data_IF_738228680068
#
_entry.id   IF_738228680068
#
_cell.length_a   1.000
_cell.length_b   1.000
_cell.length_c   1.000
_cell.angle_alpha   90.00
_cell.angle_beta   90.00
_cell.angle_gamma   90.00
#
_symmetry.space_group_name_H-M   'P 1'
#
loop_
_entity.id
_entity.type
_entity.pdbx_description
1 polymer ?
#
# COMPACT_ATOMS: atom_id res chain seq x y z
N UNK A 1 -25.82 -28.17 27.95
CA UNK A 1 -24.85 -28.58 29.44
C UNK A 1 -24.44 -27.29 29.75
N UNK A 2 -24.28 -27.37 31.04
CA UNK A 2 -22.82 -25.81 31.68
C UNK A 2 -23.02 -24.95 31.37
N UNK A 3 -23.34 -23.72 32.19
CA UNK A 3 -23.53 -23.44 33.40
C UNK A 3 -22.81 -22.21 33.62
N UNK A 4 -23.32 -21.26 34.07
CA UNK A 4 -22.57 -20.54 35.29
C UNK A 4 -23.39 -19.46 35.54
N UNK A 5 -23.92 -19.64 36.93
CA UNK A 5 -25.24 -18.73 37.94
C UNK A 5 -23.85 -18.37 38.62
N UNK A 6 -23.91 -16.69 39.00
CA UNK A 6 -24.35 -16.33 39.96
C UNK A 6 -22.84 -15.93 41.22
N UNK A 7 -22.82 -14.87 41.35
CA UNK A 7 -22.71 -14.35 43.07
C UNK A 7 -22.45 -12.66 43.05
N UNK A 8 -23.48 -11.70 43.65
CA UNK A 8 -23.04 -10.68 44.44
C UNK A 8 -22.93 -10.61 45.63
N UNK A 9 -21.89 -10.01 45.89
CA UNK A 9 -22.12 -9.79 47.17
C UNK A 9 -21.26 -8.57 47.56
N UNK A 10 -21.42 -6.99 47.49
CA UNK A 10 -21.90 -6.02 48.20
C UNK A 10 -20.87 -5.84 49.53
N UNK A 11 -20.15 -4.42 48.93
CA UNK A 11 -20.36 -3.95 50.83
C UNK A 11 -19.68 -4.03 51.51
N UNK A 12 -18.30 -3.03 51.93
CA UNK A 12 -18.49 -1.84 52.36
C UNK A 12 -17.91 -0.87 52.09
N UNK A 13 -17.64 0.70 52.42
CA UNK A 13 -16.82 2.02 52.64
C UNK A 13 -15.12 1.94 52.31
N UNK A 14 -15.36 3.17 51.05
CA UNK A 14 -14.63 4.54 51.46
C UNK A 14 -15.30 5.45 50.39
N UNK A 15 -16.35 6.21 51.26
CA UNK A 15 -16.34 7.89 50.49
C UNK A 15 -15.77 8.37 51.15
N UNK A 16 -14.53 8.85 50.28
CA UNK A 16 -14.31 10.39 50.66
C UNK A 16 -13.50 10.96 49.27
N UNK A 17 -14.85 12.06 48.79
CA UNK A 17 -14.57 13.09 48.32
C UNK A 17 -13.49 13.32 47.63
N UNK A 18 -14.19 12.39 46.34
CA UNK A 18 -13.28 13.15 44.91
C UNK A 18 -14.50 14.39 44.52
N UNK A 19 -14.48 15.64 44.66
CA UNK A 19 -15.32 16.80 43.93
C UNK A 19 -14.61 16.69 42.61
N UNK A 20 -16.10 15.75 41.91
CA UNK A 20 -15.56 15.54 40.10
C UNK A 20 -15.71 17.31 39.91
N UNK A 21 -14.90 17.94 39.70
CA UNK A 21 -15.29 19.26 38.76
C UNK A 21 -15.48 18.76 37.79
N UNK A 22 -17.07 19.26 37.12
CA UNK A 22 -17.49 19.48 36.04
C UNK A 22 -16.52 19.95 35.40
N UNK A 23 -15.38 19.28 34.71
CA UNK A 23 -14.99 19.61 33.19
C UNK A 23 -15.75 20.69 32.85
N UNK A 24 -15.69 21.65 32.41
CA UNK A 24 -16.70 22.49 31.84
C UNK A 24 -16.43 22.23 30.06
N UNK A 25 -17.27 21.27 29.50
CA UNK A 25 -17.03 20.51 28.04
C UNK A 25 -18.02 22.02 27.28
N UNK A 26 -16.88 22.66 27.29
CA UNK A 26 -17.22 23.63 26.17
C UNK A 26 -18.52 22.77 25.22
N UNK A 27 -19.69 23.33 25.04
CA UNK A 27 -20.61 22.78 23.70
C UNK A 27 -19.99 22.96 22.30
N UNK A 28 -19.14 24.23 22.18
CA UNK A 28 -18.28 24.22 20.84
C UNK A 28 -17.36 22.95 20.44
N UNK A 29 -16.96 22.11 21.49
CA UNK A 29 -16.03 20.94 21.43
C UNK A 29 -16.47 19.67 20.65
N UNK A 30 -18.03 19.99 21.24
CA UNK A 30 -18.62 18.41 20.38
C UNK A 30 -18.87 18.90 18.72
N UNK A 31 -19.22 20.48 18.63
CA UNK A 31 -19.60 20.48 17.59
C UNK A 31 -18.06 21.07 16.38
N UNK A 32 -16.87 21.16 16.71
CA UNK A 32 -16.06 21.46 16.23
C UNK A 32 -15.54 20.14 15.84
N UNK A 33 -15.55 19.11 16.65
CA UNK A 33 -14.87 17.48 16.18
C UNK A 33 -16.02 16.74 15.53
N UNK A 34 -17.01 17.27 15.47
CA UNK A 34 -18.26 16.79 14.47
C UNK A 34 -17.92 17.39 13.25
N UNK A 35 -17.89 18.38 13.29
CA UNK A 35 -17.12 19.83 11.30
C UNK A 35 -16.02 18.74 10.79
N UNK A 36 -14.71 18.17 11.46
CA UNK A 36 -13.89 17.69 11.40
C UNK A 36 -14.27 16.44 10.40
N UNK A 37 -14.96 15.60 11.18
CA UNK A 37 -15.30 14.25 11.25
C UNK A 37 -15.99 14.35 10.20
N UNK A 38 -16.88 15.18 9.86
CA UNK A 38 -17.67 15.51 8.64
C UNK A 38 -16.92 15.75 7.63
N UNK A 39 -15.88 16.34 7.51
CA UNK A 39 -14.85 17.07 6.64
C UNK A 39 -13.80 15.45 6.15
N UNK A 40 -13.66 14.41 7.03
CA UNK A 40 -12.83 13.29 6.93
C UNK A 40 -14.24 12.20 6.21
N UNK A 41 -15.22 12.24 6.63
CA UNK A 41 -16.31 11.74 5.69
C UNK A 41 -16.42 12.23 3.86
N UNK A 42 -16.65 13.22 4.29
CA UNK A 42 -16.90 13.68 2.74
C UNK A 42 -15.27 13.52 1.78
N UNK A 43 -13.96 13.35 1.90
CA UNK A 43 -12.75 13.23 1.49
C UNK A 43 -12.94 11.49 1.31
N UNK A 44 -13.70 10.51 2.10
CA UNK A 44 -13.69 9.24 2.28
C UNK A 44 -14.20 9.12 0.64
N UNK A 45 -15.73 9.39 1.15
CA UNK A 45 -16.96 9.27 -0.79
C UNK A 45 -15.80 9.92 -1.52
N UNK A 46 -15.75 10.94 -1.41
CA UNK A 46 -14.75 11.72 -2.80
C UNK A 46 -13.93 10.80 -3.50
N UNK A 47 -12.92 10.05 -2.34
CA UNK A 47 -11.91 9.28 -2.47
C UNK A 47 -12.41 7.97 -3.44
N UNK A 48 -13.43 7.09 -2.55
CA UNK A 48 -14.02 6.02 -2.67
C UNK A 48 -14.76 6.12 -3.97
N UNK A 49 -15.53 7.18 -4.35
CA UNK A 49 -16.03 7.65 -5.71
C UNK A 49 -14.99 7.57 -6.81
N UNK A 50 -14.14 8.59 -6.63
CA UNK A 50 -13.34 8.78 -7.75
C UNK A 50 -12.34 7.42 -7.93
N UNK A 51 -11.43 6.73 -7.40
CA UNK A 51 -11.02 5.35 -7.01
C UNK A 51 -12.10 4.50 -7.94
N UNK A 52 -13.03 4.25 -7.49
CA UNK A 52 -13.89 3.25 -7.92
C UNK A 52 -14.71 3.40 -9.36
N UNK A 53 -15.58 4.86 -9.30
CA UNK A 53 -16.10 5.16 -10.35
C UNK A 53 -15.66 5.55 -11.55
N UNK A 54 -14.25 6.60 -10.88
CA UNK A 54 -13.28 7.37 -12.30
C UNK A 54 -12.49 6.26 -12.77
N UNK A 55 -11.00 6.13 -12.10
CA UNK A 55 -10.62 5.19 -12.02
C UNK A 55 -10.33 3.82 -12.53
N UNK A 56 -11.09 3.25 -11.99
CA UNK A 56 -11.21 1.36 -11.98
C UNK A 56 -12.40 1.49 -12.89
N UNK A 57 -13.72 1.49 -13.30
CA UNK A 57 -14.31 1.40 -14.24
C UNK A 57 -13.98 2.32 -15.64
N UNK A 58 -13.97 3.93 -15.27
CA UNK A 58 -13.54 4.83 -16.50
C UNK A 58 -12.49 4.76 -17.32
N UNK A 59 -11.56 4.94 -16.25
CA UNK A 59 -10.29 5.36 -16.81
C UNK A 59 -9.18 3.81 -16.72
N UNK A 60 -10.13 2.39 -16.77
CA UNK A 60 -9.33 1.33 -17.35
C UNK A 60 -8.67 0.92 -16.29
N UNK A 61 -8.29 1.07 -14.67
CA UNK A 61 -7.30 0.90 -13.82
C UNK A 61 -8.24 -0.51 -13.20
N UNK A 62 -9.64 -1.03 -13.85
CA UNK A 62 -9.48 -2.49 -13.30
C UNK A 62 -9.16 -3.41 -14.68
N UNK A 63 -9.27 -3.06 -15.68
CA UNK A 63 -8.68 -3.45 -17.03
C UNK A 63 -7.49 -4.04 -16.65
N UNK A 64 -6.59 -2.89 -15.96
CA UNK A 64 -5.40 -3.25 -15.69
C UNK A 64 -5.04 -4.29 -14.67
N UNK A 65 -5.78 -4.30 -13.51
CA UNK A 65 -5.63 -4.90 -12.05
C UNK A 65 -6.16 -6.30 -12.69
N UNK A 66 -6.98 -6.88 -13.50
CA UNK A 66 -7.26 -7.67 -14.23
C UNK A 66 -5.98 -8.52 -14.48
N UNK A 67 -5.55 -7.91 -15.88
CA UNK A 67 -4.18 -8.43 -16.44
C UNK A 67 -3.13 -8.62 -15.90
N UNK A 68 -2.96 -7.43 -15.19
CA UNK A 68 -1.18 -7.42 -13.87
C UNK A 68 -0.91 -8.70 -13.95
N UNK A 69 -1.69 -9.48 -13.22
CA UNK A 69 -1.53 -10.76 -12.72
C UNK A 69 -0.80 -12.00 -13.64
N UNK A 70 -1.72 -11.82 -14.85
CA UNK A 70 -0.96 -12.94 -16.04
C UNK A 70 0.01 -11.96 -16.32
N UNK A 71 0.50 -11.16 -16.44
CA UNK A 71 1.71 -10.61 -17.13
C UNK A 71 2.72 -10.74 -16.44
N UNK A 72 2.37 -10.50 -15.31
CA UNK A 72 3.59 -10.94 -14.42
C UNK A 72 3.63 -12.25 -13.94
N UNK A 73 2.64 -13.10 -14.21
CA UNK A 73 2.66 -14.70 -14.27
C UNK A 73 3.07 -15.18 -15.88
N UNK A 74 3.62 -14.74 -17.20
CA UNK A 74 3.89 -15.14 -18.29
C UNK A 74 5.00 -15.30 -18.37
N UNK A 75 5.39 -17.04 -19.27
CA UNK A 75 6.68 -17.79 -18.80
C UNK A 75 7.31 -17.04 -20.01
N UNK A 76 8.46 -16.52 -20.10
CA UNK A 76 9.43 -15.84 -21.19
C UNK A 76 9.19 -16.99 -22.59
N UNK A 77 9.09 -18.51 -22.84
CA UNK A 77 9.06 -19.26 -23.84
C UNK A 77 7.69 -19.25 -24.19
N UNK A 78 6.55 -18.37 -23.42
CA UNK A 78 5.08 -18.54 -24.39
C UNK A 78 4.99 -17.64 -25.40
N UNK A 79 5.88 -16.81 -25.65
CA UNK A 79 5.85 -15.84 -26.78
C UNK A 79 5.58 -16.42 -28.06
N UNK A 80 5.22 -17.40 -28.02
CA UNK A 80 4.65 -18.09 -29.80
C UNK A 80 3.55 -18.10 -29.70
N UNK A 81 2.94 -16.99 -30.63
CA UNK A 81 1.54 -16.61 -31.24
C UNK A 81 0.27 -15.82 -30.41
N UNK A 82 0.25 -14.78 -29.75
CA UNK A 82 -0.04 -13.92 -29.54
C UNK A 82 -0.50 -13.09 -30.68
N UNK A 83 -1.70 -13.25 -31.22
CA UNK A 83 -2.43 -13.27 -32.50
C UNK A 83 -2.60 -11.29 -32.46
N UNK A 84 -2.24 -10.72 -33.00
CA UNK A 84 -2.33 -8.89 -33.15
C UNK A 84 -0.85 -8.06 -32.21
N UNK A 85 -0.01 -8.40 -31.75
CA UNK A 85 0.87 -7.79 -31.60
C UNK A 85 1.65 -7.08 -32.87
N UNK A 86 1.57 -5.97 -32.63
CA UNK A 86 2.38 -5.04 -33.93
C UNK A 86 3.96 -5.37 -33.51
N UNK A 87 4.65 -6.10 -33.85
CA UNK A 87 5.85 -6.13 -34.10
C UNK A 87 6.58 -4.68 -33.57
N UNK A 88 6.67 -4.03 -32.50
CA UNK A 88 7.09 -2.91 -32.28
C UNK A 88 8.99 -3.26 -31.73
N UNK A 89 9.49 -2.47 -32.55
CA UNK A 89 10.51 -2.47 -32.84
C UNK A 89 10.89 -2.31 -30.46
N UNK A 90 12.08 -2.97 -30.58
CA UNK A 90 12.56 -3.39 -29.30
C UNK A 90 13.34 -2.57 -28.76
N UNK A 91 12.92 -1.01 -28.36
CA UNK A 91 13.29 -0.58 -27.54
C UNK A 91 13.55 -0.52 -25.92
N UNK A 92 14.27 -0.79 -25.38
CA UNK A 92 14.64 -1.62 -24.01
C UNK A 92 14.19 -0.19 -22.60
N UNK A 93 13.49 0.39 -23.39
CA UNK A 93 12.51 1.90 -22.14
C UNK A 93 11.24 1.14 -22.41
N UNK A 94 10.80 0.18 -21.21
CA UNK A 94 9.53 0.15 -20.49
C UNK A 94 8.41 1.31 -21.05
N UNK A 95 7.28 1.22 -21.89
CA UNK A 95 6.61 2.61 -21.93
C UNK A 95 5.33 2.04 -20.42
N UNK A 96 4.65 3.25 -20.10
CA UNK A 96 3.61 2.61 -19.01
C UNK A 96 2.74 1.55 -19.97
N UNK A 97 1.83 0.69 -19.13
CA UNK A 97 1.10 -0.59 -19.79
C UNK A 97 -0.14 0.11 -20.16
N UNK A 98 -0.75 0.16 -21.70
CA UNK A 98 -1.98 0.88 -22.21
C UNK A 98 -3.00 1.05 -21.38
N UNK A 99 -3.55 0.47 -20.49
CA UNK A 99 -4.99 0.53 -19.72
C UNK A 99 -4.62 1.92 -18.63
N UNK A 100 -3.61 2.04 -18.27
CA UNK A 100 -3.01 3.02 -17.59
C UNK A 100 -2.64 4.20 -18.14
N UNK A 101 -2.77 4.93 -19.28
CA UNK A 101 -2.95 6.20 -19.55
C UNK A 101 -3.62 6.74 -19.44
N UNK A 102 -5.15 6.47 -19.19
CA UNK A 102 -6.52 7.08 -19.01
C UNK A 102 -6.40 7.45 -17.22
N UNK A 103 -6.15 6.62 -16.84
CA UNK A 103 -5.78 6.66 -15.12
C UNK A 103 -4.76 7.05 -14.34
N UNK A 104 -3.58 7.09 -15.35
CA UNK A 104 -2.75 8.39 -15.05
C UNK A 104 -2.51 9.82 -15.13
N UNK A 105 -3.65 10.08 -16.04
CA UNK A 105 -4.05 11.38 -16.91
C UNK A 105 -4.72 11.81 -15.71
N UNK A 106 -6.08 11.29 -15.44
CA UNK A 106 -7.11 11.75 -14.36
C UNK A 106 -6.87 11.43 -12.89
N UNK A 107 -6.03 10.96 -12.62
CA UNK A 107 -5.24 11.31 -10.98
C UNK A 107 -3.99 12.36 -11.29
N UNK A 108 -3.30 12.51 -12.35
CA UNK A 108 -2.61 13.70 -12.81
C UNK A 108 -3.14 15.16 -12.41
N UNK A 109 -4.61 15.12 -12.94
CA UNK A 109 -5.40 16.03 -13.22
C UNK A 109 -6.02 16.33 -11.88
N UNK A 110 -6.23 15.56 -11.39
CA UNK A 110 -7.17 15.88 -9.61
C UNK A 110 -5.72 16.10 -8.59
N UNK A 111 -4.61 15.71 -8.73
CA UNK A 111 -3.44 15.80 -7.79
C UNK A 111 -3.14 17.68 -8.00
N UNK A 112 -3.00 18.00 -9.33
CA UNK A 112 -2.79 19.24 -9.83
C UNK A 112 -3.43 20.26 -8.80
N UNK A 113 -5.02 19.40 -9.39
CA UNK A 113 -6.04 20.74 -8.71
C UNK A 113 -5.89 20.96 -6.96
N UNK A 114 -5.53 19.58 -6.69
CA UNK A 114 -5.60 19.61 -5.40
C UNK A 114 -4.14 20.87 -4.55
N UNK A 115 -2.89 20.62 -5.83
CA UNK A 115 -1.81 21.41 -5.53
C UNK A 115 -2.22 22.75 -5.68
N UNK A 116 -2.94 23.40 -6.64
CA UNK A 116 -3.46 24.99 -7.11
C UNK A 116 -4.13 24.93 -6.04
N UNK A 117 -5.07 24.55 -5.29
CA UNK A 117 -6.25 24.55 -4.31
C UNK A 117 -4.87 25.13 -3.13
N UNK A 118 -4.10 24.15 -2.27
CA UNK A 118 -3.23 24.12 -1.64
C UNK A 118 -2.37 25.50 -1.80
N UNK A 119 -1.87 25.32 -3.09
CA UNK A 119 -1.05 27.12 -3.28
C UNK A 119 -1.51 28.49 -3.09
N UNK A 120 -3.43 28.29 -3.26
CA UNK A 120 -4.25 29.50 -3.16
C UNK A 120 -3.93 30.08 -1.53
N UNK A 121 -3.90 28.91 -0.75
CA UNK A 121 -3.85 28.94 0.73
C UNK A 121 -3.30 30.04 1.26
N UNK A 122 -2.11 30.99 0.76
CA UNK A 122 -1.08 32.34 1.22
C UNK A 122 -2.48 33.78 0.67
N UNK A 123 -3.26 33.38 -0.12
CA UNK A 123 -4.08 35.01 -0.53
C UNK A 123 -5.32 34.86 0.07
N UNK A 124 -5.62 33.97 0.51
CA UNK A 124 -7.67 33.62 1.58
C UNK A 124 -6.58 33.91 2.81
N UNK A 125 -7.85 34.24 3.77
CA UNK A 125 -8.01 34.41 4.95
C UNK A 125 -7.60 33.76 5.98
N UNK A 126 -6.65 33.70 7.24
CA UNK A 126 -6.51 31.83 7.56
C UNK A 126 -6.62 30.63 8.08
N UNK A 127 -8.58 30.95 7.94
CA UNK A 127 -9.13 29.55 8.66
C UNK A 127 -9.69 29.64 7.36
N UNK A 128 -9.87 30.27 5.86
CA UNK A 128 -10.33 29.68 4.76
C UNK A 128 -9.51 28.80 3.98
N UNK A 129 -8.17 29.35 4.66
CA UNK A 129 -6.37 28.83 4.02
C UNK A 129 -6.37 27.41 4.36
N UNK A 130 -6.83 27.41 6.09
CA UNK A 130 -6.40 26.20 6.43
C UNK A 130 -7.02 25.07 6.06
N UNK A 131 -9.04 25.24 6.19
CA UNK A 131 -9.32 24.01 5.67
C UNK A 131 -9.66 24.15 4.19
N UNK A 132 -8.77 24.15 3.08
CA UNK A 132 -8.25 24.54 1.90
C UNK A 132 -7.25 23.49 1.99
N UNK A 133 -6.12 23.99 2.71
CA UNK A 133 -4.77 22.94 2.96
C UNK A 133 -5.47 21.82 3.53
N UNK A 134 -6.19 21.68 4.42
CA UNK A 134 -6.59 20.13 5.18
C UNK A 134 -7.23 19.38 3.91
N UNK A 135 -8.07 19.59 3.12
CA UNK A 135 -9.13 19.31 2.30
C UNK A 135 -7.98 18.67 1.64
N UNK A 136 -7.35 19.03 0.42
CA UNK A 136 -6.71 18.89 -0.59
C UNK A 136 -5.31 17.96 -0.44
N UNK A 137 -4.70 18.46 1.24
CA UNK A 137 -3.58 17.43 1.55
C UNK A 137 -4.51 15.52 1.72
N UNK A 138 -5.20 16.02 2.45
CA UNK A 138 -6.26 14.59 3.01
C UNK A 138 -6.99 13.96 1.83
N UNK A 139 -7.13 14.30 0.73
CA UNK A 139 -7.71 13.93 -0.60
C UNK A 139 -6.07 13.36 -1.24
N UNK A 140 -4.96 13.95 -1.21
CA UNK A 140 -3.72 13.26 -1.69
C UNK A 140 -3.63 12.24 -0.76
N UNK A 141 -3.23 11.86 0.89
CA UNK A 141 -2.73 10.74 1.28
C UNK A 141 -4.14 10.20 1.05
N UNK A 142 -5.32 10.20 0.87
CA UNK A 142 -5.99 8.95 1.04
C UNK A 142 -6.19 8.54 -0.63
N UNK A 143 -6.10 9.40 -1.59
CA UNK A 143 -5.86 8.91 -3.01
C UNK A 143 -4.36 7.83 -3.38
N UNK A 144 -3.26 8.13 -2.39
CA UNK A 144 -2.11 7.41 -2.50
C UNK A 144 -2.43 6.04 -1.75
N UNK A 145 -3.07 6.41 -0.31
CA UNK A 145 -3.66 5.08 0.24
C UNK A 145 -4.27 4.00 -0.95
N UNK A 146 -5.48 4.46 -1.44
CA UNK A 146 -6.66 3.83 -1.79
C UNK A 146 -5.98 3.25 -3.39
N UNK A 147 -4.64 3.87 -3.74
CA UNK A 147 -4.15 3.16 -5.49
C UNK A 147 -3.57 2.51 -5.30
N UNK A 148 -2.24 2.34 -4.04
CA UNK A 148 -1.56 1.80 -3.52
C UNK A 148 -2.13 0.70 -2.86
N UNK A 149 -3.31 0.37 -1.78
CA UNK A 149 -4.13 -1.02 -1.99
C UNK A 149 -4.32 -1.49 -3.16
N UNK A 150 -4.91 -0.95 -4.38
CA UNK A 150 -5.15 -1.87 -5.78
C UNK A 150 -4.17 -2.00 -5.95
N UNK A 151 -2.81 -1.86 -6.29
CA UNK A 151 -1.40 -2.50 -6.52
C UNK A 151 -0.50 -3.38 -5.97
N UNK A 152 -0.84 -3.21 -4.04
CA UNK A 152 -1.21 -4.64 -3.55
C UNK A 152 -1.61 -5.36 -3.45
N UNK A 153 -3.04 -5.73 -3.70
CA UNK A 153 -4.21 -6.63 -4.26
C UNK A 153 -3.12 -7.50 -5.54
N UNK A 154 -2.61 -6.90 -5.92
CA UNK A 154 -1.88 -7.74 -7.48
C UNK A 154 -0.10 -8.21 -6.65
N UNK A 155 0.54 -6.98 -6.28
CA UNK A 155 2.15 -7.66 -5.95
C UNK A 155 2.04 -8.89 -4.74
N UNK A 156 1.26 -8.74 -3.61
CA UNK A 156 0.83 -9.32 -2.64
C UNK A 156 0.38 -10.77 -3.12
N UNK A 157 -0.70 -10.53 -4.25
CA UNK A 157 -1.31 -11.65 -4.29
C UNK A 157 -2.60 -12.42 -3.30
N UNK A 158 -3.32 -11.95 -2.42
CA UNK A 158 -3.75 -12.51 -1.76
C UNK A 158 -4.89 -13.69 -2.01
N UNK A 159 -5.52 -13.46 -3.73
CA UNK A 159 -6.32 -13.82 -4.19
C UNK A 159 -5.54 -15.32 -4.58
N UNK A 160 -4.56 -15.38 -4.80
CA UNK A 160 -3.41 -16.90 -5.21
C UNK A 160 -4.18 -16.51 -6.75
N UNK A 161 -3.77 -15.82 -7.75
CA UNK A 161 -3.99 -15.29 -8.84
C UNK A 161 -2.62 -15.25 -9.84
N UNK A 162 -1.69 -14.57 -9.00
CA UNK A 162 -0.24 -14.98 -9.38
C UNK A 162 0.73 -15.30 -8.85
N UNK A 163 0.54 -17.11 -8.88
CA UNK A 163 1.25 -17.90 -8.37
C UNK A 163 2.85 -17.88 -8.56
N UNK A 164 3.33 -17.65 -9.39
CA UNK A 164 4.73 -17.77 -10.18
C UNK A 164 5.05 -15.87 -10.83
N UNK A 165 6.07 -15.28 -10.48
CA UNK A 165 6.31 -13.98 -10.82
C UNK A 165 7.93 -14.32 -11.61
N UNK A 166 7.39 -13.81 -12.82
CA UNK A 166 8.73 -14.00 -13.68
C UNK A 166 9.15 -12.07 -14.15
N UNK A 167 10.23 -12.19 -14.07
CA UNK A 167 11.10 -11.31 -14.18
C UNK A 167 10.70 -9.94 -15.44
N UNK A 168 10.37 -10.39 -16.51
CA UNK A 168 9.57 -8.73 -17.86
C UNK A 168 8.68 -8.28 -16.70
N UNK A 169 7.51 -9.68 -16.76
CA UNK A 169 6.59 -8.86 -16.26
C UNK A 169 6.14 -8.09 -14.72
N UNK A 170 7.13 -8.09 -13.82
CA UNK A 170 7.59 -7.84 -12.65
C UNK A 170 7.95 -6.62 -12.98
N UNK A 171 8.75 -6.20 -13.96
CA UNK A 171 9.96 -5.19 -14.20
C UNK A 171 8.96 -4.23 -15.36
N UNK A 172 7.79 -4.83 -15.58
CA UNK A 172 6.65 -3.70 -16.06
C UNK A 172 5.70 -3.60 -14.82
N UNK A 173 5.50 -4.54 -14.53
CA UNK A 173 4.47 -4.14 -13.06
C UNK A 173 5.38 -3.08 -12.29
N UNK A 174 6.69 -3.18 -11.84
CA UNK A 174 7.33 -2.30 -11.17
C UNK A 174 7.56 -0.82 -11.86
N UNK A 175 7.96 -0.52 -13.36
CA UNK A 175 7.39 0.52 -13.59
C UNK A 175 6.31 1.23 -13.46
N UNK A 176 5.24 0.56 -13.93
CA UNK A 176 3.81 0.74 -14.14
C UNK A 176 3.27 1.68 -12.27
N UNK A 177 3.28 0.74 -11.18
CA UNK A 177 3.49 1.39 -9.91
C UNK A 177 4.38 2.28 -9.81
N UNK A 178 5.37 2.68 -10.11
CA UNK A 178 6.80 3.68 -9.63
C UNK A 178 6.33 5.00 -10.66
N UNK A 179 5.24 4.85 -11.76
CA UNK A 179 5.08 6.12 -12.42
C UNK A 179 3.89 6.21 -11.73
N UNK A 180 2.84 5.54 -11.09
CA UNK A 180 1.54 6.34 -10.02
C UNK A 180 2.33 6.94 -8.76
N UNK A 181 3.56 6.20 -8.26
CA UNK A 181 4.30 6.84 -6.97
C UNK A 181 4.86 8.67 -7.15
N UNK A 182 5.65 8.88 -8.91
CA UNK A 182 5.71 10.02 -8.99
C UNK A 182 4.79 10.97 -8.64
N UNK A 183 3.76 11.10 -8.92
CA UNK A 183 2.79 12.12 -8.41
C UNK A 183 2.32 12.11 -6.79
N UNK A 184 2.91 11.36 -6.20
CA UNK A 184 3.01 10.88 -4.49
C UNK A 184 4.13 11.52 -3.68
N UNK A 185 5.32 11.79 -4.61
CA UNK A 185 6.50 12.71 -4.09
C UNK A 185 6.52 13.76 -3.12
N UNK A 186 5.60 14.47 -3.09
CA UNK A 186 5.05 15.49 -1.95
C UNK A 186 5.04 15.04 -0.50
N UNK A 187 4.31 13.41 -0.55
CA UNK A 187 4.00 13.08 0.94
C UNK A 187 5.17 12.23 1.28
N UNK A 188 5.00 13.08 2.64
CA UNK A 188 6.68 12.79 3.31
C UNK A 188 6.47 11.54 4.29
N UNK A 189 5.54 10.44 4.26
CA UNK A 189 5.58 9.28 5.29
C UNK A 189 6.34 8.14 3.97
N UNK A 190 7.21 7.69 4.53
CA UNK A 190 7.83 6.91 4.57
C UNK A 190 7.06 5.29 4.47
N UNK A 191 6.06 5.42 4.96
CA UNK A 191 4.44 4.87 5.63
C UNK A 191 3.50 4.32 4.67
N UNK A 192 3.11 3.14 4.09
CA UNK A 192 1.97 3.73 3.26
C UNK A 192 1.51 2.76 2.29
N UNK A 193 0.17 2.31 2.19
CA UNK A 193 -0.01 1.28 1.06
C UNK A 193 0.96 1.56 -0.16
N UNK A 194 0.79 2.64 -0.54
CA UNK A 194 1.62 3.16 -1.99
C UNK A 194 3.36 2.96 -1.74
N UNK A 195 3.54 2.76 -0.45
CA UNK A 195 5.16 2.60 -0.56
C UNK A 195 5.46 1.59 -0.52
N UNK A 196 4.57 0.84 0.35
CA UNK A 196 4.44 -1.11 0.40
C UNK A 196 4.12 -1.03 -1.05
N UNK A 197 3.43 -1.23 -2.35
CA UNK A 197 3.45 -1.22 -3.35
C UNK A 197 4.70 -1.20 -3.95
N UNK A 198 5.13 0.06 -3.83
CA UNK A 198 6.98 0.19 -4.71
C UNK A 198 7.64 -0.55 -4.16
N UNK A 199 7.82 -0.85 -2.47
CA UNK A 199 8.76 -2.08 -2.04
C UNK A 199 8.28 -3.68 -2.58
N UNK A 200 6.97 -3.72 -2.94
CA UNK A 200 6.92 -4.92 -3.36
C UNK A 200 7.05 -5.18 -4.69
N UNK A 201 6.88 -4.46 -5.55
CA UNK A 201 7.11 -4.26 -7.07
C UNK A 201 8.57 -4.29 -7.16
N UNK A 202 9.63 -3.68 -6.42
CA UNK A 202 11.13 -3.11 -6.85
C UNK A 202 11.60 -4.83 -6.19
N UNK A 203 11.03 -5.32 -5.00
CA UNK A 203 11.68 -6.75 -4.49
C UNK A 203 11.17 -7.97 -6.02
N UNK A 204 9.73 -7.60 -6.64
CA UNK A 204 9.42 -8.71 -7.49
C UNK A 204 10.67 -8.69 -8.60
N UNK A 205 10.99 -7.36 -8.89
CA UNK A 205 11.57 -7.03 -10.08
C UNK A 205 12.80 -7.32 -10.16
N UNK A 206 13.23 -7.67 -8.99
CA UNK A 206 15.23 -7.75 -8.90
C UNK A 206 15.68 -8.87 -9.65
N UNK A 207 16.60 -8.49 -10.24
CA UNK A 207 17.50 -10.14 -10.90
C UNK A 207 17.81 -10.51 -10.14
N UNK A 208 18.49 -11.85 -10.41
CA UNK A 208 18.58 -12.90 -9.90
C UNK A 208 19.65 -13.15 -9.16
N UNK A 209 20.81 -12.30 -8.81
CA UNK A 209 21.99 -12.21 -8.06
C UNK A 209 21.46 -11.24 -6.66
N UNK A 210 20.63 -10.46 -7.20
CA UNK A 210 20.25 -9.30 -5.87
C UNK A 210 19.33 -10.27 -4.94
N UNK A 211 18.27 -11.06 -5.85
CA UNK A 211 17.36 -11.48 -5.47
C UNK A 211 18.36 -13.11 -4.43
N UNK A 212 18.99 -13.66 -5.06
CA UNK A 212 19.54 -14.74 -4.53
C UNK A 212 20.54 -14.31 -3.14
N UNK A 213 21.25 -13.41 -3.17
CA UNK A 213 22.02 -13.04 -2.09
C UNK A 213 21.04 -12.81 -0.63
N UNK A 214 20.03 -11.96 -1.12
CA UNK A 214 19.05 -11.49 -0.10
C UNK A 214 18.69 -13.08 0.26
N UNK A 215 17.70 -13.78 -0.28
CA UNK A 215 17.08 -15.39 -0.08
C UNK A 215 18.34 -16.32 1.26
N UNK A 216 20.24 -15.88 0.30
CA UNK A 216 20.97 -16.66 1.74
C UNK A 216 21.02 -16.05 2.76
N UNK A 217 21.24 -14.54 2.75
CA UNK A 217 21.28 -13.99 4.14
C UNK A 217 20.15 -14.31 5.24
N UNK A 218 18.93 -14.34 4.22
CA UNK A 218 18.13 -14.75 4.80
C UNK A 218 18.03 -16.14 5.81
N UNK A 219 18.33 -17.26 4.79
CA UNK A 219 18.47 -18.67 5.35
C UNK A 219 19.46 -18.74 6.48
N UNK A 220 20.72 -17.91 6.15
CA UNK A 220 22.13 -17.55 7.36
C UNK A 220 21.35 -17.43 8.63
N UNK A 221 20.75 -16.63 8.51
CA UNK A 221 19.57 -15.92 10.11
C UNK A 221 19.31 -17.30 10.75
N UNK A 222 18.46 -18.32 10.07
CA UNK A 222 17.48 -19.32 10.49
C UNK A 222 18.67 -20.57 10.77
N UNK A 223 20.01 -20.34 10.12
CA UNK A 223 21.01 -21.47 10.22
C UNK A 223 20.26 -22.55 9.79
N UNK A 224 19.62 -22.21 8.80
CA UNK A 224 19.25 -23.92 7.58
C UNK A 224 20.26 -23.83 6.92
N UNK A 225 20.75 -25.15 7.06
CA UNK A 225 21.89 -25.74 6.35
C UNK A 225 21.31 -26.81 5.07
N UNK A 226 19.60 -26.28 5.00
CA UNK A 226 18.53 -26.89 4.17
C UNK A 226 18.83 -26.45 3.16
N UNK A 227 19.10 -27.29 1.96
CA UNK A 227 19.14 -26.95 0.87
C UNK A 227 17.32 -26.67 0.00
N UNK A 228 16.76 -25.78 1.20
CA UNK A 228 15.31 -25.66 0.71
C UNK A 228 15.17 -24.93 -0.18
N UNK A 229 14.74 -23.83 -1.16
CA UNK A 229 14.45 -23.32 -2.33
C UNK A 229 13.64 -22.50 -1.49
N UNK A 230 12.93 -23.12 -0.70
CA UNK A 230 11.23 -22.20 0.13
C UNK A 230 12.14 -21.61 1.30
N UNK A 231 11.90 -20.43 1.71
CA UNK A 231 11.54 -19.69 3.34
C UNK A 231 10.42 -19.63 3.77
N UNK A 232 10.33 -20.17 5.06
CA UNK A 232 8.97 -20.54 5.76
C UNK A 232 8.85 -19.02 6.60
N UNK A 233 7.76 -18.58 6.74
CA UNK A 233 7.80 -17.67 7.78
C UNK A 233 7.83 -18.11 9.31
N UNK A 234 7.23 -18.87 9.41
CA UNK A 234 7.67 -19.94 10.83
C UNK A 234 8.87 -20.15 11.45
N UNK A 235 10.07 -20.05 10.74
CA UNK A 235 10.98 -20.24 11.36
C UNK A 235 11.85 -19.25 11.62
N UNK A 236 10.83 -17.83 11.42
CA UNK A 236 11.36 -16.45 12.00
C UNK A 236 10.27 -16.34 12.75
N UNK A 237 8.93 -16.70 12.97
CA UNK A 237 8.32 -16.12 13.86
C UNK A 237 8.71 -17.01 15.50
N UNK A 238 9.28 -18.03 14.98
CA UNK A 238 9.49 -18.67 16.63
C UNK A 238 10.49 -17.80 17.86
N UNK A 239 11.30 -16.88 17.32
CA UNK A 239 11.96 -16.08 17.45
C UNK A 239 12.23 -14.79 17.34
N UNK A 240 11.43 -13.74 18.43
CA UNK A 240 11.51 -12.95 18.19
C UNK A 240 12.38 -11.84 17.99
N UNK A 241 13.44 -11.48 18.04
CA UNK A 241 14.95 -11.43 18.08
C UNK A 241 15.35 -11.65 16.45
N UNK A 242 14.92 -12.67 16.44
CA UNK A 242 15.33 -12.98 14.91
C UNK A 242 14.33 -12.54 13.72
N UNK A 243 13.52 -12.19 14.09
CA UNK A 243 12.26 -11.91 13.58
C UNK A 243 12.72 -10.26 13.39
N UNK A 244 12.80 -9.77 14.19
CA UNK A 244 13.81 -7.96 14.77
C UNK A 244 14.82 -7.94 13.34
N UNK A 245 15.61 -8.82 13.51
CA UNK A 245 16.87 -8.58 12.49
C UNK A 245 16.81 -9.26 11.29
N UNK A 246 15.78 -10.22 10.82
CA UNK A 246 15.30 -10.31 9.61
C UNK A 246 14.43 -8.82 8.85
N UNK A 247 13.71 -8.59 9.59
CA UNK A 247 12.96 -7.09 9.26
C UNK A 247 14.06 -5.76 9.14
N UNK A 248 15.26 -5.76 10.39
CA UNK A 248 16.19 -4.86 10.24
C UNK A 248 16.70 -5.02 8.60
N UNK A 249 17.26 -6.00 8.50
CA UNK A 249 17.76 -6.45 7.58
C UNK A 249 17.35 -5.81 6.31
N UNK A 250 15.83 -6.09 5.55
CA UNK A 250 14.62 -5.98 4.71
C UNK A 250 15.24 -4.06 4.51
N UNK A 251 14.79 -3.85 5.96
CA UNK A 251 15.10 -2.34 5.71
C UNK A 251 16.12 -2.05 5.09
N UNK A 252 17.30 -2.09 5.61
CA UNK A 252 18.53 -1.93 5.19
C UNK A 252 18.76 -2.10 3.42
N UNK A 253 17.81 -3.09 2.95
CA UNK A 253 17.87 -3.53 1.67
C UNK A 253 17.30 -2.77 0.80
N UNK A 254 16.12 -1.77 1.46
CA UNK A 254 15.26 -0.81 0.61
C UNK A 254 13.79 -1.31 0.80
N UNK A 255 14.02 -2.18 1.79
CA UNK A 255 12.58 -2.80 1.91
C UNK A 255 11.60 -2.86 2.89
N UNK A 256 12.25 -1.73 4.17
CA UNK A 256 11.62 -1.87 5.05
C UNK A 256 10.10 -1.56 5.16
N UNK A 257 9.56 -0.95 4.05
CA UNK A 257 7.82 -1.29 4.28
C UNK A 257 7.34 -2.08 3.91
N UNK A 258 7.93 -3.15 3.97
CA UNK A 258 7.19 -4.73 3.48
C UNK A 258 6.87 -5.48 5.30
N UNK A 259 6.66 -6.38 5.45
CA UNK A 259 6.30 -7.26 6.80
C UNK A 259 7.67 -8.14 6.08
N UNK A 260 8.19 -8.59 6.72
CA UNK A 260 8.84 -9.89 6.52
C UNK A 260 8.13 -11.45 5.39
N UNK A 261 6.89 -11.34 6.23
CA UNK A 261 6.18 -12.26 5.51
C UNK A 261 6.00 -12.10 4.18
N UNK A 262 5.26 -10.68 3.77
CA UNK A 262 4.88 -10.13 2.36
C UNK A 262 6.37 -10.74 1.67
N UNK A 263 7.70 -10.13 1.97
CA UNK A 263 9.15 -10.12 1.56
C UNK A 263 9.03 -11.18 1.18
N UNK A 264 8.99 -12.43 1.96
CA UNK A 264 9.22 -14.14 1.96
C UNK A 264 8.20 -14.71 0.89
N UNK A 265 6.80 -14.31 0.93
CA UNK A 265 6.08 -14.61 0.37
C UNK A 265 6.05 -13.96 -1.88
N UNK A 266 6.71 -13.08 -1.52
CA UNK A 266 7.54 -12.71 -2.78
C UNK A 266 8.33 -13.30 -3.80
N UNK A 267 8.97 -13.43 -2.38
CA UNK A 267 10.60 -14.03 -3.15
C UNK A 267 10.32 -15.58 -3.01
N UNK A 268 9.21 -16.63 -2.64
CA UNK A 268 9.37 -17.78 -2.75
C UNK A 268 8.00 -17.87 -4.02
N UNK A 269 7.37 -16.69 -4.56
CA UNK A 269 7.19 -17.05 -6.17
C UNK A 269 7.79 -16.71 -7.13
N UNK A 270 9.13 -15.91 -6.90
CA UNK A 270 9.59 -15.14 -7.88
C UNK A 270 10.45 -16.67 -8.43
N UNK A 271 10.15 -16.67 -10.06
CA UNK A 271 11.27 -18.33 -10.64
C UNK A 271 12.25 -17.39 -11.35
#
# INVERSE_FOLDING_TARGET
MAGHAVLRSQITQNAESDQIHPEHHNPLDGVIKSIFAFGDAMVDEFVSAFVEQIMMERAKLAGYTMRAPFLISEHPHEHHERRGQREKDVKYTLTLSPDLNDSIHVLSVTLTACQIAAAKVNSVDSRTAEMMYFGSRSIENSLSHAVGCKFLDIGLDPMGMCPEIYLDGAKQFCHDVCAFKRFFQHITSSEGPMERAVAASRLMSLDESPLTALRNALCALISSDTGSEALFISDFAADSRLLEEAESMLDAKGFGSLALEEAVSIMNRRC
#
